data_IF_595085575271
#
_entry.id   IF_595085575271
#
_cell.length_a   1.000
_cell.length_b   1.000
_cell.length_c   1.000
_cell.angle_alpha   90.00
_cell.angle_beta   90.00
_cell.angle_gamma   90.00
#
_symmetry.space_group_name_H-M   'P 1'
#
loop_
_entity.id
_entity.type
_entity.pdbx_description
1 polymer ?
#
# COMPACT_ATOMS: atom_id res chain seq x y z
N UNK A 1 -10.36 12.07 -22.56
CA UNK A 1 -9.97 10.84 -22.08
C UNK A 1 -8.52 10.96 -21.13
N UNK A 2 -8.23 11.76 -20.00
CA UNK A 2 -7.83 11.63 -18.92
C UNK A 2 -8.01 10.96 -17.22
N UNK A 3 -9.16 10.91 -16.95
CA UNK A 3 -9.68 9.79 -16.00
C UNK A 3 -8.73 8.45 -16.25
N UNK A 4 -8.89 8.08 -17.17
CA UNK A 4 -8.41 6.68 -17.16
C UNK A 4 -6.86 5.95 -17.39
N UNK A 5 -5.92 6.95 -17.32
CA UNK A 5 -4.49 7.17 -17.31
C UNK A 5 -4.14 7.79 -15.75
N UNK A 6 -4.95 8.32 -15.38
CA UNK A 6 -4.39 8.49 -14.15
C UNK A 6 -5.04 7.14 -13.18
N UNK A 7 -6.05 6.68 -13.25
CA UNK A 7 -6.49 5.30 -12.21
C UNK A 7 -5.89 4.62 -12.69
N UNK A 8 -4.93 4.18 -14.00
CA UNK A 8 -4.18 3.27 -14.40
C UNK A 8 -2.40 3.78 -13.81
N UNK A 9 -2.51 4.82 -13.80
CA UNK A 9 -0.98 4.91 -13.02
C UNK A 9 -0.84 5.12 -11.70
N UNK A 10 -1.86 5.19 -10.78
CA UNK A 10 -2.30 5.22 -9.39
C UNK A 10 -2.17 3.85 -8.91
N UNK A 11 -2.93 3.03 -9.86
CA UNK A 11 -2.59 1.50 -9.67
C UNK A 11 -1.54 0.94 -9.50
N UNK A 12 -0.65 1.21 -10.67
CA UNK A 12 0.56 0.80 -10.81
C UNK A 12 1.71 0.59 -9.97
N UNK A 13 1.53 2.20 -9.25
CA UNK A 13 2.21 2.67 -7.91
C UNK A 13 1.75 1.86 -6.78
N UNK A 14 0.73 2.00 -6.39
CA UNK A 14 0.65 1.08 -5.69
C UNK A 14 0.44 -0.36 -5.47
N UNK A 15 0.68 -0.98 -6.72
CA UNK A 15 1.19 -2.46 -6.95
C UNK A 15 2.77 -2.55 -6.55
N UNK A 16 3.30 -1.59 -7.23
CA UNK A 16 4.45 -1.37 -7.01
C UNK A 16 5.09 -1.64 -5.32
N UNK A 17 4.28 -0.21 -4.58
CA UNK A 17 4.28 -0.65 -3.03
C UNK A 17 4.05 -1.62 -2.62
N UNK A 18 3.01 -2.03 -2.97
CA UNK A 18 2.67 -3.33 -2.02
C UNK A 18 3.78 -4.73 -2.28
N UNK A 19 4.43 -4.69 -3.59
CA UNK A 19 5.21 -5.42 -3.76
C UNK A 19 6.84 -4.99 -3.03
N UNK A 20 6.76 -3.89 -3.04
CA UNK A 20 8.52 -3.52 -1.96
C UNK A 20 7.66 -3.49 -0.31
N UNK A 21 6.63 -3.84 -0.06
CA UNK A 21 6.04 -3.76 1.48
C UNK A 21 6.40 -5.51 1.45
N UNK A 22 6.23 -6.11 0.74
CA UNK A 22 6.00 -7.57 0.61
C UNK A 22 7.61 -8.10 0.46
N UNK A 23 8.05 -7.58 0.14
CA UNK A 23 9.89 -7.74 -0.12
C UNK A 23 10.67 -6.42 0.55
N UNK A 24 10.70 -5.85 1.75
CA UNK A 24 11.26 -4.86 2.08
C UNK A 24 12.80 -4.78 2.38
N UNK A 25 14.07 -4.10 2.28
CA UNK A 25 15.28 -4.82 2.78
C UNK A 25 15.53 -4.49 4.03
N UNK A 26 14.85 -3.50 4.70
CA UNK A 26 14.57 -3.51 5.89
C UNK A 26 13.45 -3.07 6.69
N UNK A 27 13.20 -2.74 8.27
CA UNK A 27 11.87 -2.45 8.27
C UNK A 27 11.38 -0.91 8.33
N UNK A 28 12.73 -0.21 8.23
CA UNK A 28 11.71 0.95 8.36
C UNK A 28 11.51 1.70 7.01
N UNK A 29 12.15 0.85 5.59
CA UNK A 29 11.47 0.69 4.45
C UNK A 29 10.38 0.70 3.93
N UNK A 30 10.02 -1.05 4.92
CA UNK A 30 8.47 -1.05 4.64
C UNK A 30 7.90 -0.44 5.53
N UNK A 31 7.87 0.68 6.61
CA UNK A 31 6.92 1.29 7.05
C UNK A 31 6.95 2.75 6.34
N UNK A 32 7.74 3.03 5.67
CA UNK A 32 7.65 3.90 4.79
C UNK A 32 6.77 3.61 3.72
N UNK A 33 7.30 2.49 2.81
CA UNK A 33 5.89 1.88 1.80
C UNK A 33 5.13 1.78 2.44
N UNK A 34 4.36 1.65 3.47
CA UNK A 34 3.02 1.03 4.29
C UNK A 34 2.44 2.23 4.03
N UNK A 35 3.02 3.84 4.51
CA UNK A 35 2.47 4.88 4.47
C UNK A 35 2.12 5.48 2.88
N UNK A 36 3.37 5.27 2.05
CA UNK A 36 3.11 5.77 0.94
C UNK A 36 1.77 4.83 -0.08
N UNK A 37 1.74 3.63 0.50
CA UNK A 37 0.57 2.96 -0.24
C UNK A 37 -0.56 3.17 0.39
N UNK A 38 -0.89 3.93 1.96
CA UNK A 38 -2.01 4.20 2.42
C UNK A 38 -2.18 5.77 1.61
N UNK A 39 -1.53 6.33 1.67
CA UNK A 39 -1.81 7.84 0.70
C UNK A 39 -2.14 7.68 -0.33
N UNK A 40 -1.38 6.95 -1.25
CA UNK A 40 -2.24 6.16 -2.82
C UNK A 40 -3.66 5.63 -2.60
N UNK A 41 -3.74 4.97 -1.88
CA UNK A 41 -5.21 4.11 -2.18
C UNK A 41 -6.36 5.04 -0.98
N UNK A 42 -5.94 5.76 -0.02
CA UNK A 42 -6.58 6.66 0.34
C UNK A 42 -7.06 7.99 -0.44
N UNK A 43 -5.92 8.38 -0.88
CA UNK A 43 -5.93 10.18 -0.98
C UNK A 43 -5.92 10.20 -2.65
N UNK A 44 -4.97 9.33 -3.40
CA UNK A 44 -5.61 9.42 -4.58
C UNK A 44 -6.14 8.98 -5.48
N UNK A 45 -6.72 7.71 -5.54
CA UNK A 45 -7.73 6.89 -5.68
C UNK A 45 -8.19 5.86 -5.26
N UNK A 46 -9.45 6.39 -4.63
CA UNK A 46 -10.11 5.78 -3.12
C UNK A 46 -10.75 4.30 -3.84
N UNK A 47 -11.43 4.20 -5.08
CA UNK A 47 -11.59 3.21 -5.76
C UNK A 47 -10.88 1.85 -5.74
N UNK A 48 -9.39 2.24 -5.67
CA UNK A 48 -8.42 1.13 -5.17
C UNK A 48 -8.37 0.41 -4.04
N UNK A 49 -8.89 1.28 -2.97
CA UNK A 49 -9.19 0.64 -1.58
C UNK A 49 -9.83 -0.69 -1.42
N UNK A 50 -11.24 -1.48 -2.48
CA UNK A 50 -11.39 -2.45 -2.33
C UNK A 50 -10.24 -3.22 -2.85
N UNK A 51 -9.60 -3.20 -4.12
CA UNK A 51 -8.83 -4.09 -4.73
C UNK A 51 -7.29 -4.16 -3.32
N UNK A 52 -7.17 -3.30 -3.27
CA UNK A 52 -5.82 -3.53 -2.26
C UNK A 52 -6.28 -3.76 -0.82
N UNK A 53 -7.30 -3.40 -0.05
CA UNK A 53 -7.91 -3.90 1.41
C UNK A 53 -7.38 -5.01 1.63
N UNK A 54 -7.88 -6.13 0.99
CA UNK A 54 -7.41 -7.57 1.42
C UNK A 54 -5.78 -7.76 1.63
N UNK A 55 -5.10 -7.28 0.83
CA UNK A 55 -3.63 -7.27 1.06
C UNK A 55 -3.13 -6.05 2.04
N UNK A 56 -3.97 -5.07 2.99
CA UNK A 56 -3.48 -4.63 3.46
C UNK A 56 -3.51 -4.89 4.77
N UNK A 57 -4.92 -5.97 5.36
CA UNK A 57 -4.86 -6.45 6.20
C UNK A 57 -4.07 -7.64 6.65
N UNK A 58 -3.45 -8.56 5.55
CA UNK A 58 -2.91 -9.46 5.89
C UNK A 58 -1.57 -9.16 6.77
N UNK A 59 -1.11 -7.54 6.73
CA UNK A 59 -0.02 -7.24 7.61
C UNK A 59 -0.31 -6.73 9.19
N UNK A 60 -1.59 -7.20 9.09
CA UNK A 60 -2.21 -7.34 10.82
C UNK A 60 -1.30 -8.64 11.31
N UNK A 61 -1.10 -9.85 10.81
CA UNK A 61 -0.25 -10.73 11.36
C UNK A 61 1.37 -10.92 10.92
N UNK A 62 2.13 -9.17 10.95
CA UNK A 62 3.49 -9.46 10.72
C UNK A 62 4.14 -9.41 11.67
N UNK A 63 5.53 -10.29 11.28
CA UNK A 63 6.14 -10.71 12.97
C UNK A 63 6.87 -9.26 13.21
N UNK A 64 6.95 -8.63 12.35
CA UNK A 64 7.41 -7.29 13.50
C UNK A 64 6.13 -6.43 13.96
N UNK A 65 6.09 -6.11 15.27
CA UNK A 65 5.29 -5.14 15.93
C UNK A 65 4.86 -4.08 15.50
N UNK A 66 5.90 -3.23 15.18
CA UNK A 66 6.12 -1.96 14.39
C UNK A 66 4.81 -1.59 13.19
N UNK A 67 4.84 -2.90 12.23
CA UNK A 67 3.88 -3.01 11.11
C UNK A 67 2.74 -3.43 11.46
N UNK A 68 2.29 -4.33 13.04
CA UNK A 68 1.03 -4.19 13.34
C UNK A 68 0.11 -3.40 13.95
N UNK A 69 1.12 -2.33 14.34
CA UNK A 69 0.38 -0.91 15.01
C UNK A 69 0.32 -0.06 13.83
N UNK A 70 1.23 -0.05 13.10
CA UNK A 70 0.56 0.84 11.27
C UNK A 70 -0.54 0.30 11.04
N UNK A 71 -1.10 -1.05 10.69
CA UNK A 71 -2.21 -1.22 10.42
C UNK A 71 -3.36 -1.19 11.63
N UNK A 72 -3.06 -1.48 12.83
CA UNK A 72 -4.35 -1.00 13.96
C UNK A 72 -5.13 0.28 14.22
#
# INVERSE_FOLDING_TARGET
MVGVMAGSEARNKALNLLNAVKFPPDLPSKLENLGRLGEVIVSRDPSLLREFLPHVVEFQSDKASPVRKFIA
#
